data_IF_142176299879
#
_entry.id   IF_142176299879
#
_cell.length_a   1.000
_cell.length_b   1.000
_cell.length_c   1.000
_cell.angle_alpha   90.00
_cell.angle_beta   90.00
_cell.angle_gamma   90.00
#
_symmetry.space_group_name_H-M   'P 1'
#
loop_
_entity.id
_entity.type
_entity.pdbx_description
1 polymer ?
#
# COMPACT_ATOMS: atom_id res chain seq x y z
N UNK A 1 3.03 -5.55 -8.54
CA UNK A 1 2.76 -6.83 -8.24
C UNK A 1 1.41 -6.67 -7.32
N UNK A 2 0.80 -8.51 -7.16
CA UNK A 2 0.49 -8.71 -6.23
C UNK A 2 0.22 -9.30 -4.89
N UNK A 3 -0.03 -8.70 -3.86
CA UNK A 3 0.57 -8.82 -2.45
C UNK A 3 1.00 -10.81 -2.43
N UNK A 4 0.17 -11.52 -2.90
CA UNK A 4 0.50 -12.86 -2.66
C UNK A 4 2.11 -12.66 -3.61
N UNK A 5 2.23 -12.76 -4.95
CA UNK A 5 3.00 -12.44 -5.63
C UNK A 5 4.45 -11.94 -5.04
N UNK A 6 4.44 -11.00 -4.15
CA UNK A 6 5.44 -10.44 -3.13
C UNK A 6 5.86 -11.30 -2.11
N UNK A 7 5.05 -11.49 -1.57
CA UNK A 7 5.26 -12.59 -0.51
C UNK A 7 5.83 -13.86 -0.61
N UNK A 8 5.21 -14.58 -2.01
CA UNK A 8 6.14 -16.16 -2.66
C UNK A 8 7.52 -15.61 -2.64
N UNK A 9 7.79 -14.31 -3.45
CA UNK A 9 8.82 -14.54 -4.20
C UNK A 9 9.76 -13.91 -2.53
N UNK A 10 9.34 -13.39 -1.71
CA UNK A 10 10.01 -13.23 -0.35
C UNK A 10 10.34 -14.37 0.51
N UNK A 11 9.60 -15.48 0.05
CA UNK A 11 9.95 -16.61 0.99
C UNK A 11 10.81 -17.54 -0.04
N UNK A 12 10.37 -17.51 -1.32
CA UNK A 12 11.36 -18.10 -2.71
C UNK A 12 12.99 -17.91 -2.11
N UNK A 13 13.10 -16.36 -1.90
CA UNK A 13 14.39 -15.92 -1.72
C UNK A 13 15.14 -15.45 -0.19
N UNK A 14 14.02 -16.30 0.53
CA UNK A 14 14.48 -16.97 2.04
C UNK A 14 14.70 -15.31 2.91
N UNK A 15 14.04 -14.36 2.18
CA UNK A 15 13.34 -13.09 2.94
C UNK A 15 11.94 -13.59 4.14
N UNK A 16 12.64 -13.26 5.51
CA UNK A 16 11.96 -13.73 6.28
C UNK A 16 10.66 -12.33 6.88
N UNK A 17 11.66 -11.15 6.67
CA UNK A 17 10.19 -9.79 6.70
C UNK A 17 10.56 -8.98 5.18
N UNK A 18 9.25 -8.77 5.16
CA UNK A 18 9.27 -7.35 4.19
C UNK A 18 8.46 -6.29 4.93
N UNK A 19 8.55 -5.05 3.99
CA UNK A 19 7.08 -3.96 3.96
C UNK A 19 6.64 -3.95 3.39
N UNK A 20 5.72 -3.63 2.94
CA UNK A 20 4.93 -2.87 1.52
C UNK A 20 4.29 -1.41 1.94
N UNK A 21 4.55 -0.45 0.51
CA UNK A 21 4.98 0.68 0.75
C UNK A 21 4.11 1.20 -0.30
N UNK A 22 2.58 0.80 -0.65
CA UNK A 22 2.21 1.50 -1.48
C UNK A 22 2.17 3.58 -1.24
N UNK A 23 2.13 3.61 -2.66
CA UNK A 23 1.85 5.37 -2.29
C UNK A 23 1.00 5.50 -2.14
N UNK A 24 0.63 6.67 -1.11
CA UNK A 24 -0.52 7.19 -0.11
C UNK A 24 -1.52 6.04 0.36
N UNK A 25 -1.04 5.10 -0.02
CA UNK A 25 -1.93 3.91 0.33
C UNK A 25 -1.51 2.87 1.30
N UNK A 26 -2.66 2.06 2.08
CA UNK A 26 -2.45 0.61 2.31
C UNK A 26 -2.62 -0.23 2.88
N UNK A 27 -3.83 -0.29 1.11
CA UNK A 27 -4.85 -1.13 1.77
C UNK A 27 -4.54 -2.56 1.22
N UNK A 28 -3.49 -2.78 0.25
CA UNK A 28 -2.76 -3.83 -0.58
C UNK A 28 -2.05 -4.95 1.08
N UNK A 29 -1.62 -3.93 2.06
CA UNK A 29 -1.05 -4.36 3.54
C UNK A 29 -1.86 -5.39 3.80
N UNK A 30 -3.03 -5.02 4.08
CA UNK A 30 -4.15 -6.12 4.88
C UNK A 30 -4.04 -7.45 4.21
N UNK A 31 -3.93 -7.83 2.88
CA UNK A 31 -4.04 -9.08 2.07
C UNK A 31 -2.44 -9.70 2.14
N UNK A 32 -1.67 -8.47 1.63
CA UNK A 32 0.23 -9.55 2.12
C UNK A 32 0.28 -9.77 3.18
N UNK A 33 0.17 -9.23 4.80
CA UNK A 33 -0.29 -9.16 5.94
C UNK A 33 -0.87 -10.71 6.10
N UNK A 34 -1.94 -10.60 6.03
CA UNK A 34 -2.13 -12.17 6.11
C UNK A 34 -2.10 -13.09 5.29
N UNK A 35 -1.37 -13.26 3.87
CA UNK A 35 -0.67 -14.28 3.23
C UNK A 35 0.68 -14.71 3.85
N UNK A 36 1.28 -13.91 4.30
CA UNK A 36 2.37 -13.35 5.13
C UNK A 36 2.74 -14.23 6.48
N UNK A 37 1.74 -14.01 7.01
CA UNK A 37 1.23 -15.05 7.93
C UNK A 37 0.81 -16.51 8.06
N UNK A 38 0.40 -16.80 7.26
CA UNK A 38 0.10 -18.08 6.24
C UNK A 38 1.48 -18.65 6.18
N UNK A 39 2.23 -17.90 4.84
CA UNK A 39 3.49 -18.50 4.56
C UNK A 39 4.78 -17.94 5.37
N UNK A 40 4.62 -17.74 6.65
CA UNK A 40 6.15 -17.63 7.53
C UNK A 40 6.92 -16.58 6.89
N UNK A 41 6.13 -15.47 6.05
CA UNK A 41 7.17 -14.47 5.78
C UNK A 41 6.68 -13.04 6.93
N UNK A 42 7.08 -12.72 7.72
CA UNK A 42 6.44 -11.40 8.45
C UNK A 42 6.37 -9.95 7.63
N UNK A 43 4.98 -9.64 7.63
CA UNK A 43 4.81 -8.27 6.41
C UNK A 43 4.64 -6.99 7.49
N UNK A 44 5.79 -6.15 7.67
CA UNK A 44 5.08 -4.81 7.91
C UNK A 44 4.29 -4.13 7.64
N UNK A 45 3.54 -3.35 8.42
CA UNK A 45 2.79 -2.15 7.78
C UNK A 45 3.71 -1.08 7.22
N UNK A 46 3.26 -0.57 6.21
CA UNK A 46 4.11 0.58 5.82
C UNK A 46 2.91 0.98 4.55
N UNK A 47 2.98 2.54 4.22
CA UNK A 47 3.04 3.38 3.54
C UNK A 47 4.04 3.82 2.61
N UNK A 48 4.51 4.36 1.70
CA UNK A 48 4.72 5.48 1.25
C UNK A 48 4.08 7.00 0.61
N UNK A 49 4.53 7.37 1.43
CA UNK A 49 3.53 9.00 1.45
C UNK A 49 4.66 10.10 1.09
N UNK A 50 4.02 10.74 -0.48
CA UNK A 50 4.61 11.94 -0.99
C UNK A 50 3.74 13.20 -0.39
N UNK A 51 4.53 13.85 0.46
CA UNK A 51 4.22 15.50 1.05
C UNK A 51 4.06 16.58 -0.24
N UNK A 52 3.57 17.84 0.20
CA UNK A 52 3.20 19.06 -0.36
C UNK A 52 4.48 19.23 -1.33
N UNK A 53 5.77 18.93 -0.73
CA UNK A 53 7.02 19.35 -1.30
C UNK A 53 7.40 18.16 -2.14
N UNK A 54 6.76 17.08 -2.64
CA UNK A 54 7.60 16.19 -2.89
C UNK A 54 8.51 15.71 -2.70
N UNK A 55 8.56 15.59 -1.14
CA UNK A 55 9.51 14.77 -0.26
C UNK A 55 8.79 13.17 -0.19
N UNK A 56 9.06 12.20 -0.63
CA UNK A 56 8.89 10.78 -0.07
C UNK A 56 9.33 10.18 0.81
N UNK A 57 8.32 10.19 2.38
CA UNK A 57 8.69 9.27 3.31
C UNK A 57 7.99 7.85 3.17
N UNK A 58 8.95 7.38 3.94
CA UNK A 58 8.55 5.47 4.21
C UNK A 58 8.26 5.55 5.63
N UNK A 59 7.00 5.46 5.92
CA UNK A 59 6.32 5.07 7.14
C UNK A 59 5.83 3.91 7.44
N UNK A 60 6.09 2.78 8.69
CA UNK A 60 5.92 2.14 9.18
C UNK A 60 5.26 1.96 10.51
N UNK A 61 4.24 0.77 10.70
CA UNK A 61 3.42 1.19 11.75
C UNK A 61 3.65 -0.66 12.70
N UNK A 62 3.29 -0.62 13.66
CA UNK A 62 3.37 -1.56 14.43
C UNK A 62 2.60 -2.86 14.87
N UNK A 63 1.32 -2.39 14.37
CA UNK A 63 0.43 -2.84 13.54
C UNK A 63 -0.54 -2.47 12.52
N UNK A 64 -1.58 -3.24 11.77
CA UNK A 64 -2.10 -2.86 10.49
C UNK A 64 -3.25 -1.49 11.19
N UNK A 65 -3.71 -2.02 12.22
CA UNK A 65 -5.09 -1.31 12.61
C UNK A 65 -4.93 0.45 12.67
N UNK A 66 -3.29 0.43 13.05
CA UNK A 66 -2.28 1.99 13.18
C UNK A 66 -2.29 2.45 11.91
N UNK A 67 -1.89 1.86 10.93
CA UNK A 67 -1.50 1.78 9.44
C UNK A 67 -3.20 2.18 8.92
N UNK A 68 -3.87 1.72 9.08
CA UNK A 68 -5.16 2.13 8.45
C UNK A 68 -6.07 2.92 8.82
N UNK A 69 -5.91 3.47 10.56
CA UNK A 69 -6.49 4.98 10.55
C UNK A 69 -5.56 5.39 10.22
N UNK A 70 -4.34 5.58 9.86
CA UNK A 70 -3.45 6.60 9.44
C UNK A 70 -3.90 7.25 8.19
N UNK A 71 -4.20 5.99 7.35
CA UNK A 71 -4.49 5.76 5.43
C UNK A 71 -5.93 6.99 5.53
N UNK A 72 -6.55 6.63 6.15
CA UNK A 72 -7.87 7.55 6.71
C UNK A 72 -7.52 9.14 6.80
N UNK A 73 -6.95 9.20 7.64
CA UNK A 73 -6.36 10.55 7.69
C UNK A 73 -5.80 11.24 6.17
N UNK A 74 -4.53 10.60 6.12
CA UNK A 74 -3.79 10.95 4.57
C UNK A 74 -4.85 11.07 3.42
N UNK A 75 -5.61 9.92 3.21
CA UNK A 75 -6.28 10.31 2.22
C UNK A 75 -7.36 11.56 1.98
N UNK A 76 -7.52 12.18 3.29
CA UNK A 76 -8.31 13.56 3.57
C UNK A 76 -7.13 14.39 2.82
N UNK A 77 -6.08 14.36 2.38
CA UNK A 77 -5.05 15.53 1.93
C UNK A 77 -4.63 15.33 0.76
N UNK A 78 -5.14 14.03 0.00
CA UNK A 78 -5.18 13.24 -1.04
C UNK A 78 -5.92 14.18 -2.26
N UNK A 79 -5.30 15.52 -3.00
CA UNK A 79 -6.47 15.62 -4.02
C UNK A 79 -7.67 15.34 -4.90
N UNK A 80 -8.44 15.49 -5.20
CA UNK A 80 -9.73 15.12 -5.47
C UNK A 80 -9.68 14.95 -6.70
N UNK A 81 -8.71 14.24 -7.36
CA UNK A 81 -7.97 13.89 -8.86
C UNK A 81 -8.64 12.48 -9.55
N UNK A 82 -9.18 12.54 -10.13
CA UNK A 82 -9.28 10.94 -10.46
C UNK A 82 -8.01 10.47 -11.05
N UNK A 83 -7.88 9.15 -11.05
CA UNK A 83 -7.21 8.30 -11.52
C UNK A 83 -7.32 7.93 -12.99
N UNK A 84 -6.52 8.28 -14.46
CA UNK A 84 -6.80 7.65 -15.37
C UNK A 84 -5.96 6.56 -15.77
N UNK A 85 -6.71 5.37 -15.81
CA UNK A 85 -6.38 4.04 -16.20
C UNK A 85 -5.40 4.27 -17.31
N UNK A 86 -5.61 4.26 -18.68
CA UNK A 86 -5.20 4.33 -19.62
C UNK A 86 -3.80 5.31 -19.58
N UNK A 87 -3.35 5.84 -19.00
CA UNK A 87 -2.41 6.53 -18.67
C UNK A 87 -1.63 6.08 -17.38
N UNK A 88 -1.95 5.75 -16.05
CA UNK A 88 -1.32 5.14 -15.33
C UNK A 88 -1.46 3.82 -14.80
N UNK A 89 -2.03 2.92 -15.54
CA UNK A 89 -3.08 1.46 -15.17
C UNK A 89 -3.85 1.91 -13.78
N UNK A 90 -4.33 0.92 -14.07
CA UNK A 90 -5.69 0.44 -12.81
C UNK A 90 -5.09 0.57 -11.31
N UNK A 91 -5.39 1.06 -10.60
CA UNK A 91 -5.22 1.19 -9.17
C UNK A 91 -5.99 0.10 -7.96
N UNK A 92 -5.38 -0.98 -8.10
CA UNK A 92 -6.96 -1.91 -7.37
C UNK A 92 -5.81 -2.77 -5.99
N UNK A 93 -6.70 -3.16 -5.20
CA UNK A 93 -6.60 -3.60 -3.89
C UNK A 93 -7.20 -5.50 -4.05
N UNK A 94 -6.37 -5.84 -3.83
CA UNK A 94 -5.84 -7.48 -4.76
C UNK A 94 -6.03 -8.39 -3.94
N UNK A 95 -7.46 -9.37 -3.10
CA UNK A 95 -7.31 -10.60 -2.36
C UNK A 95 -6.29 -11.31 -2.66
N UNK A 96 -6.27 -12.32 -1.19
CA UNK A 96 -5.19 -13.36 -1.17
C UNK A 96 -5.10 -14.83 -2.57
N UNK A 97 -6.61 -14.33 -2.90
CA UNK A 97 -7.02 -15.73 -3.89
C UNK A 97 -6.72 -14.53 -5.74
N UNK A 98 -5.71 -13.98 -5.84
CA UNK A 98 -5.95 -13.17 -6.80
C UNK A 98 -7.23 -11.97 -7.59
N UNK A 99 -7.89 -11.94 -6.51
CA UNK A 99 -9.05 -11.42 -6.90
C UNK A 99 -9.17 -9.99 -6.72
N UNK A 100 -9.65 -8.72 -8.08
CA UNK A 100 -9.74 -7.63 -7.52
C UNK A 100 -10.80 -7.52 -6.47
N UNK A 101 -10.74 -6.67 -5.10
CA UNK A 101 -11.61 -6.80 -4.62
C UNK A 101 -12.16 -5.21 -4.15
N UNK A 102 -11.27 -4.23 -5.02
CA UNK A 102 -11.31 -2.90 -4.76
C UNK A 102 -10.64 -1.95 -5.74
N UNK A 103 -11.40 -0.85 -5.83
CA UNK A 103 -10.31 0.00 -6.79
C UNK A 103 -10.24 1.16 -6.16
N UNK A 104 -8.99 2.15 -6.25
CA UNK A 104 -8.56 3.24 -5.93
C UNK A 104 -8.99 4.55 -6.75
N UNK A 105 -9.92 5.09 -6.71
CA UNK A 105 -10.52 6.15 -7.53
C UNK A 105 -9.94 7.14 -7.77
N UNK A 106 -9.21 7.71 -6.90
CA UNK A 106 -8.56 9.36 -6.51
C UNK A 106 -6.90 8.44 -7.39
N UNK A 107 -6.01 9.36 -7.75
CA UNK A 107 -4.78 9.41 -8.37
C UNK A 107 -3.93 9.32 -7.18
N UNK A 108 -3.31 8.11 -6.53
CA UNK A 108 -2.62 8.18 -5.59
C UNK A 108 -1.37 8.51 -5.92
N UNK A 109 -0.65 8.94 -6.89
CA UNK A 109 0.95 9.26 -7.50
C UNK A 109 0.73 10.35 -6.73
N UNK A 110 -0.31 11.59 -6.61
CA UNK A 110 -0.52 12.94 -6.24
C UNK A 110 0.50 13.27 -5.14
N UNK A 111 0.98 14.28 -5.21
CA UNK A 111 1.43 15.23 -3.74
C UNK A 111 0.00 15.46 -2.89
N UNK A 112 0.40 14.73 -1.49
CA UNK A 112 -0.47 15.35 -0.87
C UNK A 112 -0.48 17.21 -0.26
N UNK A 113 -1.64 16.82 0.32
CA UNK A 113 -1.57 18.58 0.65
C UNK A 113 -1.03 18.92 2.06
N UNK A 114 0.00 17.41 2.51
CA UNK A 114 0.30 17.96 3.58
C UNK A 114 1.75 18.41 3.86
N UNK A 115 2.42 19.04 4.86
CA UNK A 115 3.50 19.89 4.92
C UNK A 115 4.41 19.19 5.83
N UNK A 116 5.76 18.80 5.67
CA UNK A 116 6.48 18.15 6.97
C UNK A 116 6.40 18.64 7.97
#
# INVERSE_FOLDING_TARGET
MSPLRIVEEARRKGIHMIAVTDHNACDNVVYAKRIGDRMGVKVLPGMELQTEEEVHLLAYFEALEVALSFREVVYQYLPDVKNNPDYFGDQVVVDEEENVVGFEEKLLLNSLSLSL
#
